data_IF_466802342658
#
_entry.id   IF_466802342658
#
_cell.length_a   1.000
_cell.length_b   1.000
_cell.length_c   1.000
_cell.angle_alpha   90.00
_cell.angle_beta   90.00
_cell.angle_gamma   90.00
#
_symmetry.space_group_name_H-M   'P 1'
#
loop_
_entity.id
_entity.type
_entity.pdbx_description
1 polymer ?
#
# COMPACT_ATOMS: atom_id res chain seq x y z
N UNK A 1 8.15 -8.00 6.37
CA UNK A 1 7.70 -7.27 7.33
C UNK A 1 7.54 -5.38 6.55
N UNK A 2 7.12 -4.49 6.74
CA UNK A 2 7.68 -3.38 6.18
C UNK A 2 6.62 -1.94 7.17
N UNK A 3 6.87 -1.07 6.83
CA UNK A 3 6.41 -0.04 7.11
C UNK A 3 5.82 0.73 5.85
N UNK A 4 4.84 1.41 6.24
CA UNK A 4 3.86 2.22 4.92
C UNK A 4 3.65 3.72 5.46
N UNK A 5 3.69 4.72 5.19
CA UNK A 5 3.09 6.10 5.21
C UNK A 5 2.56 5.84 3.82
N UNK A 6 1.07 6.08 4.52
CA UNK A 6 -0.49 6.03 3.79
C UNK A 6 -1.04 7.52 3.38
N UNK A 7 -1.75 7.93 2.33
CA UNK A 7 -2.47 9.05 2.24
C UNK A 7 -3.40 8.47 1.47
N UNK A 8 -4.68 9.16 1.82
CA UNK A 8 -5.65 9.37 1.22
C UNK A 8 -5.88 10.50 0.68
N UNK A 9 -6.20 10.58 -0.78
CA UNK A 9 -6.53 12.02 -2.00
C UNK A 9 -7.78 11.86 -2.26
N UNK A 10 -8.82 12.87 -1.30
CA UNK A 10 -10.05 13.44 -1.94
C UNK A 10 -10.20 14.20 -3.65
N UNK A 11 -10.82 13.75 -4.19
CA UNK A 11 -11.35 14.50 -5.69
C UNK A 11 -11.52 15.99 -4.95
N UNK A 12 -11.90 16.32 -4.08
CA UNK A 12 -12.42 17.60 -3.42
C UNK A 12 -11.57 18.32 -2.51
N UNK A 13 -11.03 19.12 -2.14
CA UNK A 13 -10.60 20.14 -1.18
C UNK A 13 -11.32 19.92 -0.10
N UNK A 14 -12.22 19.30 0.21
CA UNK A 14 -13.38 19.55 1.05
C UNK A 14 -12.50 18.60 2.64
N UNK A 15 -11.59 18.42 2.79
CA UNK A 15 -11.25 17.48 3.91
C UNK A 15 -9.56 17.45 4.13
N UNK A 16 -8.98 17.99 5.00
CA UNK A 16 -7.80 17.81 4.98
C UNK A 16 -7.09 16.20 5.75
N UNK A 17 -6.19 15.83 4.98
CA UNK A 17 -6.00 14.39 5.16
C UNK A 17 -4.26 14.64 5.43
N UNK A 18 -3.87 14.16 6.93
CA UNK A 18 -2.43 13.68 7.22
C UNK A 18 -2.25 12.29 6.99
N UNK A 19 -1.22 11.99 6.80
CA UNK A 19 -0.35 11.13 6.41
C UNK A 19 0.18 10.27 7.48
N UNK A 20 -0.40 8.90 7.66
CA UNK A 20 0.05 8.67 8.93
C UNK A 20 0.95 6.66 8.59
N UNK A 21 1.62 6.46 9.19
CA UNK A 21 2.32 5.55 9.46
C UNK A 21 1.61 4.21 9.75
N UNK A 22 1.82 3.49 8.40
CA UNK A 22 1.22 2.34 8.80
C UNK A 22 2.31 0.98 8.66
N UNK A 23 1.80 0.06 8.64
CA UNK A 23 2.71 -1.61 8.77
C UNK A 23 2.33 -2.42 8.00
N UNK A 24 2.90 -3.61 7.24
CA UNK A 24 2.47 -4.53 6.77
C UNK A 24 3.32 -5.53 7.32
N UNK A 25 3.39 -7.12 7.31
CA UNK A 25 3.42 -8.17 7.29
C UNK A 25 2.72 -9.34 7.01
N UNK A 26 3.32 -10.09 6.73
CA UNK A 26 3.22 -11.45 5.86
C UNK A 26 3.93 -12.30 5.03
N UNK A 27 3.63 -12.79 4.19
CA UNK A 27 4.20 -14.36 3.01
C UNK A 27 4.71 -13.37 1.74
N UNK A 28 5.47 -13.95 0.96
CA UNK A 28 5.83 -13.84 -0.21
C UNK A 28 6.50 -14.92 -0.77
N UNK A 29 5.79 -14.98 -1.86
CA UNK A 29 6.76 -16.17 -3.21
C UNK A 29 7.19 -15.60 -4.30
N UNK A 30 8.39 -16.09 -4.44
CA UNK A 30 8.95 -15.54 -5.74
C UNK A 30 9.51 -16.62 -6.53
N UNK A 31 8.82 -16.84 -7.81
CA UNK A 31 8.84 -17.69 -9.07
C UNK A 31 9.51 -17.00 -10.22
N UNK A 32 11.34 -17.41 -10.46
CA UNK A 32 12.15 -16.84 -10.87
C UNK A 32 12.38 -17.42 -12.35
N UNK A 33 12.16 -17.15 -13.38
CA UNK A 33 12.53 -18.12 -14.57
C UNK A 33 14.05 -17.77 -14.99
N UNK A 34 14.43 -19.31 -15.30
CA UNK A 34 15.74 -19.39 -14.93
C UNK A 34 16.48 -18.86 -16.34
N UNK A 35 17.34 -18.05 -16.21
CA UNK A 35 18.27 -17.63 -17.43
C UNK A 35 18.67 -15.95 -17.87
N UNK A 36 16.82 -15.42 -17.22
CA UNK A 36 16.75 -13.97 -17.96
C UNK A 36 16.53 -13.43 -16.88
N UNK A 37 16.26 -13.85 -15.41
CA UNK A 37 16.87 -12.60 -14.39
C UNK A 37 15.36 -12.01 -14.59
N UNK A 38 14.08 -12.67 -14.83
CA UNK A 38 13.09 -11.89 -14.72
C UNK A 38 11.87 -12.93 -14.04
N UNK A 39 11.23 -12.81 -13.04
CA UNK A 39 9.82 -13.58 -12.30
C UNK A 39 8.80 -12.64 -11.71
N UNK A 40 7.89 -13.53 -10.67
CA UNK A 40 6.53 -12.92 -10.41
C UNK A 40 6.84 -13.40 -9.54
N UNK A 41 6.41 -12.26 -8.15
CA UNK A 41 5.82 -12.26 -7.17
C UNK A 41 4.62 -12.43 -6.55
N UNK A 42 4.22 -13.06 -5.56
CA UNK A 42 3.20 -13.84 -5.16
C UNK A 42 3.33 -13.33 -3.79
N UNK A 43 2.07 -12.91 -3.33
CA UNK A 43 2.41 -12.48 -1.43
C UNK A 43 1.21 -12.56 -1.25
N UNK A 44 0.97 -12.59 0.48
CA UNK A 44 -0.56 -12.52 1.30
C UNK A 44 -0.07 -11.64 2.42
N UNK A 45 -0.70 -10.47 2.87
CA UNK A 45 0.45 -9.58 3.35
C UNK A 45 -0.86 -8.76 3.97
N UNK A 46 -0.83 -8.86 5.45
CA UNK A 46 -1.72 -7.63 6.37
C UNK A 46 -1.30 -6.42 6.11
N UNK A 47 -1.92 -5.45 5.74
CA UNK A 47 -1.70 -4.16 5.78
C UNK A 47 -2.43 -3.23 6.70
N UNK A 48 -2.26 -2.50 7.27
CA UNK A 48 -2.24 -1.37 8.40
C UNK A 48 -2.29 -0.27 7.15
N UNK A 49 -3.67 0.27 6.66
CA UNK A 49 -3.36 1.58 6.34
C UNK A 49 -4.06 3.07 7.49
N UNK A 50 -3.63 3.97 7.84
CA UNK A 50 -4.28 4.89 8.34
C UNK A 50 -4.39 6.22 7.48
N UNK A 51 -5.31 7.42 8.02
CA UNK A 51 -4.98 8.56 7.84
C UNK A 51 -6.07 9.30 8.61
N UNK A 52 -5.29 10.42 9.20
CA UNK A 52 -5.80 11.54 10.00
C UNK A 52 -7.10 12.40 9.31
N UNK A 53 -8.25 12.25 9.08
CA UNK A 53 -9.49 13.38 8.68
C UNK A 53 -9.56 14.59 9.63
N UNK A 54 -9.23 15.56 9.12
CA UNK A 54 -10.04 17.02 9.65
C UNK A 54 -11.26 17.23 9.07
N UNK A 55 -12.13 16.90 9.86
CA UNK A 55 -13.86 17.14 9.06
C UNK A 55 -13.98 18.25 9.80
N UNK A 56 -13.97 19.00 10.79
CA UNK A 56 -14.41 20.05 12.07
C UNK A 56 -13.82 21.78 11.50
N UNK A 57 -13.27 21.43 9.95
CA UNK A 57 -12.56 22.98 9.90
C UNK A 57 -13.77 23.61 9.11
N UNK A 58 -14.78 23.05 8.48
CA UNK A 58 -15.76 23.36 7.69
C UNK A 58 -17.06 23.22 8.38
N UNK A 59 -18.24 24.52 8.32
CA UNK A 59 -19.14 24.38 9.02
C UNK A 59 -20.78 23.06 8.55
N UNK A 60 -20.05 22.10 7.55
CA UNK A 60 -21.03 20.96 6.79
C UNK A 60 -21.09 20.06 8.17
N UNK A 61 -19.65 20.03 8.59
CA UNK A 61 -19.21 18.74 9.23
C UNK A 61 -19.41 19.18 10.86
N UNK A 62 -19.13 20.35 11.01
CA UNK A 62 -19.06 20.57 12.60
C UNK A 62 -20.58 20.61 13.02
N UNK A 63 -21.03 21.03 11.93
CA UNK A 63 -22.90 21.06 12.62
C UNK A 63 -23.62 19.54 12.76
N UNK A 64 -22.92 18.87 12.30
CA UNK A 64 -23.17 17.42 12.43
C UNK A 64 -22.12 16.50 13.58
N UNK A 65 -21.30 17.34 14.35
CA UNK A 65 -20.72 17.08 15.10
C UNK A 65 -19.06 16.22 14.85
N UNK A 66 -18.80 16.19 13.50
CA UNK A 66 -17.26 15.74 13.83
C UNK A 66 -16.74 16.58 14.06
N UNK A 67 -15.31 16.09 14.35
CA UNK A 67 -13.99 16.89 15.10
C UNK A 67 -12.92 16.34 13.24
N UNK A 68 -12.09 15.99 14.12
CA UNK A 68 -10.54 15.13 13.33
C UNK A 68 -10.93 13.63 14.02
N UNK A 69 -11.06 13.10 12.97
CA UNK A 69 -11.23 11.65 13.03
C UNK A 69 -10.14 10.73 12.23
N UNK A 70 -9.46 9.55 13.16
CA UNK A 70 -8.49 8.73 12.83
C UNK A 70 -9.59 7.58 12.09
N UNK A 71 -9.17 7.44 10.86
CA UNK A 71 -9.55 6.36 9.93
C UNK A 71 -8.53 5.79 9.89
N UNK A 72 -8.30 4.26 10.48
CA UNK A 72 -7.85 2.94 9.70
C UNK A 72 -8.47 1.85 9.36
N UNK A 73 -7.63 1.47 8.24
CA UNK A 73 -7.88 0.09 7.50
C UNK A 73 -7.44 -0.81 8.06
N UNK A 74 -7.55 -1.70 7.59
CA UNK A 74 -6.74 -3.39 8.10
C UNK A 74 -7.38 -4.05 6.44
N UNK A 75 -6.15 -4.08 6.29
CA UNK A 75 -6.46 -4.62 4.66
C UNK A 75 -5.62 -6.23 4.44
N UNK A 76 -6.21 -7.10 3.70
CA UNK A 76 -5.48 -8.39 2.92
C UNK A 76 -4.95 -7.53 1.84
N UNK A 77 -3.62 -7.65 1.50
CA UNK A 77 -3.19 -7.49 0.47
C UNK A 77 -2.61 -8.77 -0.39
N UNK A 78 -2.71 -8.57 -1.73
CA UNK A 78 -2.10 -9.47 -2.72
C UNK A 78 -1.64 -9.00 -3.81
N UNK A 79 -0.23 -8.97 -3.67
CA UNK A 79 0.53 -8.07 -4.53
C UNK A 79 0.93 -9.63 -6.00
N UNK A 80 0.71 -8.92 -7.10
CA UNK A 80 1.28 -9.73 -8.05
C UNK A 80 2.14 -8.99 -9.20
N UNK A 81 3.28 -9.20 -8.70
CA UNK A 81 3.99 -8.28 -9.52
C UNK A 81 5.15 -9.54 -10.46
N UNK A 82 5.30 -8.29 -11.38
CA UNK A 82 6.45 -8.66 -12.59
C UNK A 82 7.62 -8.17 -11.72
N UNK A 83 8.89 -9.12 -12.00
CA UNK A 83 10.01 -8.60 -11.39
C UNK A 83 10.91 -8.63 -11.83
N UNK A 84 11.97 -8.23 -11.86
CA UNK A 84 13.02 -8.05 -12.68
C UNK A 84 14.27 -8.02 -11.71
N UNK A 85 15.14 -9.00 -11.57
CA UNK A 85 16.48 -9.39 -10.78
C UNK A 85 17.74 -9.07 -11.51
N UNK A 86 18.84 -8.19 -11.69
CA UNK A 86 19.86 -8.24 -12.03
C UNK A 86 21.05 -9.28 -11.59
N UNK A 87 21.14 -10.61 -12.19
CA UNK A 87 22.22 -11.32 -11.87
C UNK A 87 23.44 -11.55 -12.95
N UNK A 88 24.28 -10.37 -13.53
CA UNK A 88 24.79 -10.16 -13.99
C UNK A 88 25.85 -9.60 -13.82
N UNK A 89 26.95 -9.25 -12.52
CA UNK A 89 27.57 -8.56 -11.97
C UNK A 89 28.98 -8.96 -11.63
N UNK A 90 29.38 -10.09 -12.49
CA UNK A 90 30.28 -10.71 -12.38
C UNK A 90 30.50 -10.97 -10.78
N UNK A 91 29.63 -12.08 -10.07
CA UNK A 91 29.93 -12.67 -8.65
C UNK A 91 29.81 -11.80 -7.84
N UNK A 92 29.27 -10.21 -8.29
CA UNK A 92 28.33 -9.24 -6.99
C UNK A 92 27.15 -9.47 -6.44
N UNK A 93 26.81 -10.39 -7.73
CA UNK A 93 24.97 -10.86 -7.17
C UNK A 93 24.86 -11.42 -6.13
N UNK A 94 25.65 -12.11 -5.39
CA UNK A 94 25.80 -13.02 -4.33
C UNK A 94 26.10 -12.45 -3.38
N UNK A 95 26.05 -11.27 -3.00
CA UNK A 95 26.22 -9.98 -2.21
C UNK A 95 25.25 -8.80 -2.27
N UNK A 96 25.08 -8.62 -3.45
CA UNK A 96 23.97 -7.54 -3.92
C UNK A 96 23.45 -7.95 -4.95
N UNK A 97 21.94 -7.92 -5.43
CA UNK A 97 21.44 -8.05 -6.48
C UNK A 97 20.23 -7.14 -6.96
N UNK A 98 20.38 -5.99 -7.55
CA UNK A 98 19.42 -4.74 -7.98
C UNK A 98 18.30 -5.60 -8.38
N UNK A 99 16.79 -4.99 -8.05
CA UNK A 99 15.54 -5.27 -8.08
C UNK A 99 14.85 -4.49 -8.73
N UNK A 100 14.16 -4.46 -10.04
CA UNK A 100 12.88 -3.58 -9.89
C UNK A 100 11.95 -4.34 -10.40
N UNK A 101 10.55 -4.02 -9.34
CA UNK A 101 9.13 -4.87 -9.70
C UNK A 101 8.23 -3.83 -10.10
N UNK A 102 6.89 -4.28 -10.18
CA UNK A 102 5.63 -3.72 -10.65
C UNK A 102 4.85 -4.66 -11.33
N UNK A 103 2.98 -4.32 -10.73
CA UNK A 103 2.32 -4.86 -11.13
C UNK A 103 1.05 -4.12 -10.29
N UNK A 104 -0.20 -5.12 -10.85
CA UNK A 104 -1.35 -5.11 -9.10
C UNK A 104 -1.05 -6.04 -8.17
N UNK A 105 -2.21 -4.82 -7.38
CA UNK A 105 -2.00 -5.10 -6.19
C UNK A 105 -3.70 -5.38 -5.92
N UNK A 106 -3.98 -6.20 -5.14
CA UNK A 106 -5.40 -6.24 -4.69
C UNK A 106 -5.36 -6.44 -3.07
N UNK A 107 -6.28 -5.22 -2.92
CA UNK A 107 -6.22 -4.99 -1.12
C UNK A 107 -7.91 -5.16 -0.82
N UNK A 108 -7.82 -6.26 0.08
CA UNK A 108 -9.28 -6.63 0.47
C UNK A 108 -9.53 -6.03 1.96
N UNK A 109 -10.46 -5.37 1.88
CA UNK A 109 -10.90 -4.91 3.20
C UNK A 109 -11.28 -5.95 4.36
N UNK A 110 -10.30 -6.03 5.24
CA UNK A 110 -10.98 -6.79 6.39
C UNK A 110 -11.81 -6.63 7.60
N UNK A 111 -11.04 -5.19 8.06
CA UNK A 111 -11.72 -4.51 9.49
C UNK A 111 -11.70 -3.02 8.98
N UNK A 112 -12.01 -2.23 9.69
CA UNK A 112 -12.10 -0.58 9.24
C UNK A 112 -12.16 -0.25 11.02
N UNK A 113 -11.29 1.16 11.71
CA UNK A 113 -12.09 1.45 12.59
C UNK A 113 -13.25 2.43 12.59
N UNK A 114 -14.43 2.04 13.41
CA UNK A 114 -15.83 2.80 13.61
C UNK A 114 -15.81 4.81 13.15
N UNK A 115 -15.65 4.97 12.41
CA UNK A 115 -15.87 6.55 12.11
C UNK A 115 -17.36 6.66 10.81
N UNK A 116 -18.38 6.97 11.80
CA UNK A 116 -19.94 6.90 11.35
C UNK A 116 -20.12 8.09 9.61
N UNK A 117 -19.06 8.80 9.66
CA UNK A 117 -18.82 9.65 8.64
C UNK A 117 -18.87 9.35 7.32
N UNK A 118 -18.13 7.92 6.88
CA UNK A 118 -17.54 6.97 6.04
C UNK A 118 -18.64 5.68 5.80
N UNK A 119 -18.47 5.30 4.20
CA UNK A 119 -19.11 4.15 3.83
C UNK A 119 -17.88 3.49 3.43
N UNK A 120 -17.24 1.94 3.97
CA UNK A 120 -16.37 1.47 3.54
C UNK A 120 -16.56 0.65 2.45
N UNK A 121 -15.26 0.78 0.98
CA UNK A 121 -15.34 -0.45 0.28
C UNK A 121 -14.93 -1.80 0.76
N UNK A 122 -15.35 -2.23 0.02
CA UNK A 122 -14.95 -4.27 0.47
C UNK A 122 -13.87 -4.41 -0.01
N UNK A 123 -12.89 -3.41 -0.67
CA UNK A 123 -11.29 -3.50 -1.04
C UNK A 123 -11.00 -2.52 -2.15
N UNK A 124 -9.64 -2.56 -2.44
CA UNK A 124 -9.32 -1.50 -3.65
C UNK A 124 -8.17 -2.34 -5.30
N UNK A 125 -8.02 -1.61 -5.68
CA UNK A 125 -7.26 -1.99 -6.69
C UNK A 125 -6.24 -1.09 -6.82
N UNK A 126 -4.93 -1.20 -6.54
CA UNK A 126 -3.30 -0.49 -6.82
C UNK A 126 -2.53 -0.97 -7.79
N UNK A 127 -1.79 0.12 -8.31
CA UNK A 127 -0.79 -0.47 -9.04
C UNK A 127 0.19 -0.12 -8.24
N UNK A 128 1.59 -0.86 -8.03
CA UNK A 128 2.74 -1.08 -7.38
C UNK A 128 3.61 -0.74 -8.72
N UNK A 129 4.67 -0.19 -8.08
CA UNK A 129 6.35 -0.22 -9.05
C UNK A 129 6.63 0.15 -7.68
N UNK A 130 7.63 -0.28 -8.00
CA UNK A 130 9.35 -0.24 -7.10
C UNK A 130 10.25 -1.03 -7.27
N UNK A 131 11.43 -0.27 -6.49
CA UNK A 131 12.87 -0.96 -6.47
C UNK A 131 13.87 -1.59 -5.28
N UNK A 132 14.86 -2.28 -5.44
CA UNK A 132 15.48 -2.89 -4.41
C UNK A 132 16.41 -3.81 -4.80
N UNK A 133 16.97 -4.51 -3.32
CA UNK A 133 18.13 -4.89 -3.05
C UNK A 133 17.76 -6.22 -2.89
N UNK A 134 18.44 -7.48 -3.35
CA UNK A 134 18.75 -8.98 -2.66
C UNK A 134 19.93 -8.86 -1.94
N UNK A 135 20.30 -9.13 -1.05
CA UNK A 135 21.82 -9.24 0.13
C UNK A 135 21.59 -10.42 0.42
N UNK A 136 22.84 -11.25 0.20
CA UNK A 136 23.42 -12.20 0.69
C UNK A 136 22.33 -13.23 0.75
N UNK A 137 21.43 -13.26 -1.10
CA UNK A 137 20.63 -13.91 -1.01
C UNK A 137 19.60 -14.71 -0.61
N UNK A 138 19.86 -14.18 0.85
CA UNK A 138 18.61 -14.51 2.11
C UNK A 138 17.79 -12.93 2.44
N UNK A 139 18.59 -11.45 2.71
CA UNK A 139 17.37 -10.55 2.74
C UNK A 139 17.21 -9.36 1.68
N UNK A 140 16.10 -9.19 1.22
CA UNK A 140 15.78 -7.86 0.27
C UNK A 140 14.97 -7.05 1.24
N UNK A 141 15.58 -5.64 0.51
CA UNK A 141 15.09 -4.68 1.20
C UNK A 141 14.26 -3.71 -0.10
N UNK A 142 13.61 -3.24 -0.31
CA UNK A 142 12.43 -2.95 -1.73
C UNK A 142 11.72 -1.98 -0.81
N UNK A 143 12.24 -0.53 -1.48
CA UNK A 143 10.79 0.75 -1.37
C UNK A 143 10.06 0.61 -2.66
N UNK A 144 8.64 1.17 -2.77
CA UNK A 144 7.54 0.84 -3.77
C UNK A 144 6.41 2.11 -3.16
N UNK A 145 6.06 2.62 -4.39
CA UNK A 145 5.14 3.36 -4.12
C UNK A 145 3.47 2.57 -4.98
N UNK A 146 2.71 2.85 -4.63
CA UNK A 146 1.27 2.28 -5.01
C UNK A 146 0.45 3.41 -5.11
N UNK A 147 -0.22 3.68 -6.17
CA UNK A 147 -1.50 4.17 -6.46
C UNK A 147 -2.56 3.15 -6.14
N UNK A 148 -3.57 3.73 -6.01
CA UNK A 148 -5.23 3.49 -5.95
C UNK A 148 -5.49 3.76 -6.72
N UNK A 149 -6.23 2.29 -7.72
CA UNK A 149 -7.07 3.23 -9.13
C UNK A 149 -8.52 2.81 -8.63
N UNK A 150 -9.12 1.73 -7.09
CA UNK A 150 -10.58 2.18 -7.25
C UNK A 150 -10.59 2.83 -5.63
N UNK A 151 -11.67 3.43 -4.98
CA UNK A 151 -12.12 4.06 -4.06
C UNK A 151 -11.67 3.43 -2.88
N UNK A 152 -11.12 3.15 -2.14
CA UNK A 152 -11.34 2.70 -0.85
C UNK A 152 -12.12 2.74 0.32
N UNK A 153 -12.92 4.55 -0.04
CA UNK A 153 -13.67 5.29 0.93
C UNK A 153 -14.60 5.90 0.23
N UNK A 154 -15.93 5.92 0.46
CA UNK A 154 -17.18 7.15 0.25
C UNK A 154 -17.69 7.65 1.23
N UNK A 155 -18.31 9.03 1.17
CA UNK A 155 -19.04 9.42 1.60
C UNK A 155 -20.17 9.40 2.17
N UNK A 156 -20.83 9.01 3.18
CA UNK A 156 -22.22 9.29 3.69
C UNK A 156 -23.27 10.26 3.17
N UNK A 157 -22.60 11.63 2.87
CA UNK A 157 -23.51 12.87 2.65
C UNK A 157 -23.09 13.08 1.63
N UNK A 158 -22.31 12.70 0.62
CA UNK A 158 -22.14 13.92 -0.68
C UNK A 158 -21.50 12.50 -1.47
N UNK A 159 -22.57 12.06 -2.61
CA UNK A 159 -22.10 10.95 -3.52
C UNK A 159 -21.37 10.93 -4.33
N UNK A 160 -20.38 12.01 -4.50
CA UNK A 160 -19.30 12.48 -5.38
C UNK A 160 -17.69 12.21 -4.43
N UNK A 161 -17.69 11.92 -3.28
CA UNK A 161 -16.78 12.41 -1.96
C UNK A 161 -16.35 10.95 -1.71
N UNK A 162 -15.33 11.00 -2.81
CA UNK A 162 -14.29 9.53 -2.90
C UNK A 162 -13.06 9.48 -2.93
N UNK A 163 -12.16 8.88 -2.06
CA UNK A 163 -10.86 8.35 -2.02
C UNK A 163 -10.17 7.68 -2.89
N UNK A 164 -8.68 8.12 -2.76
CA UNK A 164 -7.80 6.79 -3.44
C UNK A 164 -6.62 6.66 -2.60
N UNK A 165 -6.34 5.44 -2.67
CA UNK A 165 -5.18 5.39 -1.45
C UNK A 165 -3.99 5.83 -2.52
N UNK A 166 -3.16 6.30 -1.87
CA UNK A 166 -1.77 6.51 -1.98
C UNK A 166 -1.11 5.85 -1.10
N UNK A 167 -0.16 4.95 -1.55
CA UNK A 167 1.32 4.27 -0.34
C UNK A 167 2.65 4.41 -0.52
N UNK A 168 3.10 5.31 -0.23
CA UNK A 168 5.10 4.75 0.12
C UNK A 168 5.23 3.52 0.60
N UNK A 169 5.80 2.41 0.58
CA UNK A 169 6.25 1.31 1.30
C UNK A 169 7.94 0.81 1.56
N UNK A 170 8.22 0.47 2.54
CA UNK A 170 10.03 0.03 2.75
C UNK A 170 9.32 -1.07 3.31
N UNK A 171 9.95 -2.25 2.40
CA UNK A 171 9.54 -3.66 3.01
C UNK A 171 11.42 -4.32 2.97
N UNK A 172 11.29 -5.12 4.40
CA UNK A 172 12.51 -6.18 4.59
C UNK A 172 11.54 -7.26 4.11
N UNK A 173 12.12 -8.30 3.70
CA UNK A 173 11.77 -9.36 3.41
C UNK A 173 13.57 -10.80 3.44
N UNK A 174 12.82 -11.69 4.53
CA UNK A 174 13.99 -13.10 4.27
C UNK A 174 13.24 -14.21 3.64
N UNK A 175 14.36 -14.69 3.03
CA UNK A 175 13.84 -15.79 2.06
C UNK A 175 14.63 -16.91 3.00
N UNK A 176 14.51 -18.30 2.44
CA UNK A 176 14.35 -19.32 3.38
C UNK A 176 14.56 -20.01 1.91
#
# INVERSE_FOLDING_TARGET
>A
MGVTLNRLVFKQDLVDVTQQVGYMAGIQGELMFPGIGVGIDLGLLYNQQGAMVKLGQKEIWASEGYGSERVYLHNIQIPVHLRFKYTRLNGIEDKIAPIVFGGPEFNIQVAHGRCDAFKYSGGDLGLTAGVGAELFRRWQVTGSYTWGMSYALKTKLLDDFSAQSRQWTVKVAYFF
#
